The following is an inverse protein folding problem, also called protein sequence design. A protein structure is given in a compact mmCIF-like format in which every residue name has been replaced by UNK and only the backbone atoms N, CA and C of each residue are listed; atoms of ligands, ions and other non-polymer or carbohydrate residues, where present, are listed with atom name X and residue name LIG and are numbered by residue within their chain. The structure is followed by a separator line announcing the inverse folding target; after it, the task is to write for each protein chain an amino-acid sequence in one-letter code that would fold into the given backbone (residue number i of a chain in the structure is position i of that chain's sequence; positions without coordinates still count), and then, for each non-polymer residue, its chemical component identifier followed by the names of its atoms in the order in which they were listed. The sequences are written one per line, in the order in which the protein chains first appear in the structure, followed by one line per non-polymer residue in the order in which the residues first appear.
data_IF_897914682063
#
_entry.id   IF_897914682063
#
_cell.length_a   1.000
_cell.length_b   1.000
_cell.length_c   1.000
_cell.angle_alpha   90.00
_cell.angle_beta   90.00
_cell.angle_gamma   90.00
#
_symmetry.space_group_name_H-M   'P 1'
#
loop_
_entity.id
_entity.type
_entity.pdbx_description
1 polymer ?
#
# COMPACT_ATOMS: atom_id res chain seq x y z
N UNK A 1 -17.77 23.42 -40.08
CA UNK A 1 -19.08 23.28 -40.14
C UNK A 1 -19.06 22.93 -38.91
N UNK A 2 -19.97 24.68 -38.14
CA UNK A 2 -20.49 25.28 -37.77
C UNK A 2 -22.30 24.91 -37.24
N UNK A 3 -22.48 25.43 -36.40
CA UNK A 3 -23.97 26.27 -35.72
C UNK A 3 -24.32 25.05 -34.79
N UNK A 4 -25.16 25.28 -33.72
CA UNK A 4 -26.22 26.45 -33.72
C UNK A 4 -26.18 25.73 -32.00
N UNK A 5 -26.00 26.42 -30.76
CA UNK A 5 -26.73 27.88 -29.79
C UNK A 5 -28.38 27.68 -29.81
N UNK A 6 -28.34 27.86 -28.69
CA UNK A 6 -29.77 28.16 -28.18
C UNK A 6 -29.94 28.63 -26.72
N UNK A 7 -29.92 29.31 -26.03
CA UNK A 7 -30.72 29.77 -24.49
C UNK A 7 -31.63 29.96 -24.16
N UNK A 8 -32.31 29.63 -23.13
CA UNK A 8 -32.90 29.95 -22.49
C UNK A 8 -33.02 30.31 -21.23
N UNK A 9 -33.10 31.73 -20.89
CA UNK A 9 -33.42 32.37 -19.72
C UNK A 9 -34.62 32.69 -19.58
N UNK A 10 -34.88 32.16 -18.11
CA UNK A 10 -36.59 32.53 -17.66
C UNK A 10 -36.39 33.28 -16.11
N UNK A 11 -36.71 33.93 -15.91
CA UNK A 11 -36.52 35.24 -15.21
C UNK A 11 -38.21 35.07 -14.86
N UNK A 12 -38.42 34.83 -13.16
CA UNK A 12 -39.67 34.93 -13.12
C UNK A 12 -39.28 36.12 -11.08
N UNK A 13 -39.79 37.42 -11.67
CA UNK A 13 -39.83 38.50 -10.82
C UNK A 13 -41.62 38.73 -10.45
N UNK A 14 -42.23 38.11 -9.15
CA UNK A 14 -43.88 38.87 -8.66
C UNK A 14 -43.30 39.07 -7.75
N UNK A 15 -43.55 40.37 -6.42
CA UNK A 15 -44.30 41.44 -6.78
C UNK A 15 -44.51 41.73 -5.34
N UNK A 16 -44.62 42.93 -4.84
CA UNK A 16 -44.81 43.69 -3.61
C UNK A 16 -46.44 43.69 -3.48
N UNK A 17 -47.23 43.73 -2.21
CA UNK A 17 -48.36 44.34 -1.98
C UNK A 17 -48.24 44.10 -0.18
N UNK A 18 -48.25 44.79 0.31
CA UNK A 18 -48.51 46.25 0.79
C UNK A 18 -50.15 46.49 1.27
N UNK A 19 -50.27 47.17 2.03
CA UNK A 19 -51.06 47.42 3.15
C UNK A 19 -51.58 47.19 4.28
N UNK A 20 -51.65 47.78 5.74
CA UNK A 20 -51.76 49.28 5.98
C UNK A 20 -52.47 49.84 7.53
N UNK A 21 -51.82 50.45 7.98
CA UNK A 21 -52.30 51.17 9.34
C UNK A 21 -53.42 50.83 9.82
N UNK A 22 -53.78 50.83 11.20
CA UNK A 22 -54.45 51.13 12.08
C UNK A 22 -53.96 51.42 13.59
N UNK A 23 -53.68 52.95 13.30
CA UNK A 23 -53.39 53.38 14.66
C UNK A 23 -54.72 53.35 15.96
N UNK A 24 -54.84 53.05 16.55
CA UNK A 24 -55.56 53.58 17.93
C UNK A 24 -54.65 53.67 19.30
N UNK A 25 -54.39 54.80 19.48
CA UNK A 25 -54.19 55.50 21.15
C UNK A 25 -55.56 54.90 21.79
N UNK A 26 -54.87 54.69 22.98
CA UNK A 26 -55.58 54.73 24.49
C UNK A 26 -54.83 54.81 25.50
N UNK A 27 -54.68 55.84 26.00
CA UNK A 27 -53.74 56.06 27.44
C UNK A 27 -54.26 56.12 28.24
N UNK A 28 -53.68 55.22 29.53
CA UNK A 28 -54.40 55.10 30.51
C UNK A 28 -54.04 54.02 31.61
N UNK A 29 -52.86 54.11 32.59
CA UNK A 29 -52.90 53.25 33.51
C UNK A 29 -51.40 52.65 34.32
N UNK A 30 -50.46 53.72 33.74
CA UNK A 30 -49.29 53.25 34.47
C UNK A 30 -49.43 53.46 36.20
N UNK A 31 -49.75 52.40 37.13
CA UNK A 31 -49.50 52.57 38.26
C UNK A 31 -49.80 51.16 39.25
N UNK A 32 -49.99 49.99 38.80
CA UNK A 32 -50.47 49.08 39.41
C UNK A 32 -50.30 47.75 39.30
N UNK A 33 -48.91 47.71 38.70
CA UNK A 33 -48.16 46.37 38.44
C UNK A 33 -46.68 46.29 38.37
N UNK A 34 -46.14 47.22 39.50
CA UNK A 34 -45.01 47.36 40.24
C UNK A 34 -44.89 46.20 41.75
N UNK A 35 -46.12 45.75 41.58
CA UNK A 35 -45.28 44.79 42.94
C UNK A 35 -46.08 43.11 43.71
N UNK A 36 -46.16 42.58 42.24
CA UNK A 36 -46.40 41.27 42.56
C UNK A 36 -45.47 40.37 41.98
N UNK A 37 -44.09 40.86 41.43
CA UNK A 37 -42.91 40.38 40.93
C UNK A 37 -41.85 39.84 41.61
N UNK A 38 -41.90 39.87 43.32
CA UNK A 38 -41.14 39.33 43.78
C UNK A 38 -41.34 38.47 45.14
N UNK A 39 -42.07 37.65 44.60
CA UNK A 39 -42.13 36.37 45.94
C UNK A 39 -41.59 34.73 44.72
N UNK A 40 -40.11 34.98 44.89
CA UNK A 40 -39.11 34.03 44.60
C UNK A 40 -39.53 32.41 44.23
N UNK A 41 -39.35 31.99 42.82
CA UNK A 41 -39.52 30.97 42.80
C UNK A 41 -38.72 30.33 43.46
N UNK A 42 -38.14 29.80 44.74
CA UNK A 42 -37.38 29.30 45.57
C UNK A 42 -37.00 27.72 44.91
N UNK A 43 -36.48 27.39 43.89
CA UNK A 43 -36.03 26.36 43.16
C UNK A 43 -35.90 25.81 44.78
N UNK A 44 -36.38 24.99 45.56
CA UNK A 44 -35.56 23.90 47.04
C UNK A 44 -34.82 23.23 45.65
N UNK A 45 -33.50 22.80 46.11
CA UNK A 45 -32.50 22.23 46.10
C UNK A 45 -33.16 20.95 46.52
N UNK A 46 -32.92 20.29 45.78
CA UNK A 46 -33.56 18.77 45.85
C UNK A 46 -32.29 18.06 46.29
N UNK A 47 -32.21 18.25 47.60
CA UNK A 47 -31.27 17.08 48.99
C UNK A 47 -30.99 16.38 48.90
N UNK A 48 -32.07 15.37 48.27
CA UNK A 48 -32.33 13.87 48.17
C UNK A 48 -31.16 13.21 47.27
N UNK A 49 -29.81 12.75 48.10
CA UNK A 49 -28.18 11.96 47.01
C UNK A 49 -29.30 11.15 45.88
N UNK A 50 -28.57 11.13 45.25
CA UNK A 50 -29.22 10.82 43.50
C UNK A 50 -28.39 9.51 43.21
N UNK A 51 -29.07 8.31 42.86
CA UNK A 51 -28.64 7.09 43.39
C UNK A 51 -27.55 6.92 41.79
N UNK A 52 -26.52 6.43 41.71
CA UNK A 52 -25.48 6.54 40.71
C UNK A 52 -25.02 4.52 40.78
N UNK A 53 -24.51 4.27 39.30
CA UNK A 53 -23.56 3.45 39.00
C UNK A 53 -22.18 4.19 39.09
N UNK A 54 -21.11 3.53 38.98
CA UNK A 54 -19.32 4.13 38.93
C UNK A 54 -18.58 3.36 38.53
N UNK A 55 -17.87 3.46 37.52
CA UNK A 55 -16.97 2.32 37.06
C UNK A 55 -15.75 3.60 37.37
N UNK A 56 -14.58 2.58 38.10
CA UNK A 56 -13.56 2.22 38.38
C UNK A 56 -12.52 2.93 37.07
N UNK A 57 -12.23 4.01 36.54
CA UNK A 57 -11.27 4.24 34.83
C UNK A 57 -9.65 4.11 35.64
N UNK A 58 -8.57 3.90 35.06
CA UNK A 58 -7.55 3.89 35.16
C UNK A 58 -6.70 4.50 33.68
N UNK A 59 -5.81 5.45 34.19
CA UNK A 59 -4.92 5.66 32.81
C UNK A 59 -4.72 4.78 32.10
N UNK A 60 -4.15 5.14 31.20
CA UNK A 60 -3.65 3.63 29.93
C UNK A 60 -3.11 4.44 28.77
N UNK A 61 -2.20 3.99 27.98
CA UNK A 61 -1.51 3.97 27.02
C UNK A 61 -2.40 3.56 25.60
N UNK A 62 -3.43 4.05 25.87
CA UNK A 62 -4.11 4.11 24.44
C UNK A 62 -3.93 4.12 22.81
N UNK A 63 -4.08 2.85 22.57
CA UNK A 63 -3.54 3.39 20.96
C UNK A 63 -4.56 3.15 19.79
N UNK A 64 -4.96 4.01 18.54
CA UNK A 64 -5.57 3.55 17.80
C UNK A 64 -5.13 2.43 16.60
N UNK A 65 -5.95 1.97 16.40
CA UNK A 65 -5.47 1.04 14.83
C UNK A 65 -6.38 1.38 13.65
N UNK A 66 -5.50 1.42 12.72
CA UNK A 66 -5.90 1.83 11.53
C UNK A 66 -6.59 0.10 10.41
N UNK A 67 -7.61 0.39 9.82
CA UNK A 67 -7.65 -1.01 9.50
C UNK A 67 -7.81 -0.94 8.26
N UNK A 68 -7.30 -1.63 7.18
CA UNK A 68 -7.43 -1.42 5.65
C UNK A 68 -7.27 -2.56 4.78
N UNK A 69 -8.44 -2.26 4.25
CA UNK A 69 -8.45 -3.75 3.44
C UNK A 69 -7.65 -3.68 1.82
N UNK A 70 -7.41 -4.91 1.66
CA UNK A 70 -6.44 -5.29 0.79
C UNK A 70 -6.52 -6.77 -0.22
N UNK A 71 -5.72 -6.21 -0.81
CA UNK A 71 -5.67 -7.86 -2.20
C UNK A 71 -4.21 -8.41 -1.57
N UNK A 72 -4.16 -9.58 -1.64
CA UNK A 72 -2.53 -10.10 -1.66
C UNK A 72 -2.36 -10.01 -3.21
N UNK A 73 -1.18 -10.10 -3.27
CA UNK A 73 -0.83 -9.86 -4.64
C UNK A 73 1.32 -10.22 -4.84
N UNK A 74 1.41 -11.13 -5.73
CA UNK A 74 2.72 -11.51 -5.61
C UNK A 74 3.90 -10.37 -6.01
N UNK A 75 4.59 -10.28 -5.24
CA UNK A 75 5.68 -9.49 -5.63
C UNK A 75 6.14 -9.49 -7.05
N UNK A 76 6.21 -10.93 -7.67
CA UNK A 76 6.24 -11.23 -9.31
C UNK A 76 5.64 -12.24 -9.49
N UNK A 77 5.08 -11.80 -10.67
CA UNK A 77 4.12 -12.23 -11.57
C UNK A 77 3.90 -12.17 -12.96
N UNK A 78 4.54 -12.93 -13.73
CA UNK A 78 5.05 -12.71 -14.72
C UNK A 78 5.00 -13.94 -15.73
N UNK A 79 4.51 -13.21 -16.94
CA UNK A 79 3.81 -14.01 -18.47
C UNK A 79 5.26 -14.50 -19.24
N UNK A 80 5.39 -15.56 -18.91
CA UNK A 80 6.51 -16.05 -19.99
C UNK A 80 6.56 -16.22 -21.50
N UNK A 81 6.91 -15.43 -22.20
CA UNK A 81 6.90 -15.83 -23.67
C UNK A 81 7.65 -15.80 -24.34
N UNK A 82 7.43 -16.57 -25.86
CA UNK A 82 8.62 -17.13 -26.68
C UNK A 82 9.35 -15.68 -27.56
N UNK A 83 10.29 -15.97 -27.48
CA UNK A 83 11.33 -15.01 -28.36
C UNK A 83 11.71 -15.95 -30.05
N UNK A 84 11.40 -16.76 -30.18
CA UNK A 84 11.38 -17.77 -31.19
C UNK A 84 9.96 -18.06 -31.59
N UNK A 85 10.26 -18.63 -33.21
CA UNK A 85 9.05 -18.97 -33.32
C UNK A 85 9.27 -20.74 -34.08
N UNK A 86 8.31 -21.58 -33.77
CA UNK A 86 8.68 -22.69 -33.83
C UNK A 86 7.48 -23.81 -33.39
N UNK A 87 7.68 -24.94 -33.16
CA UNK A 87 7.20 -26.05 -33.35
C UNK A 87 7.31 -26.32 -32.02
N UNK A 88 6.24 -26.41 -30.69
CA UNK A 88 7.05 -27.06 -29.34
C UNK A 88 7.38 -28.69 -29.13
N UNK A 89 8.68 -28.54 -29.22
CA UNK A 89 9.23 -30.16 -29.12
C UNK A 89 8.96 -30.89 -27.40
N UNK A 90 9.15 -29.88 -26.22
CA UNK A 90 8.94 -30.47 -25.48
C UNK A 90 8.07 -29.45 -24.41
N UNK A 91 6.91 -30.00 -23.41
CA UNK A 91 7.31 -29.04 -21.63
C UNK A 91 7.57 -29.89 -20.76
N UNK A 92 8.75 -29.14 -19.66
CA UNK A 92 8.60 -30.00 -18.99
C UNK A 92 7.96 -29.40 -17.46
N UNK A 93 6.53 -29.03 -17.61
CA UNK A 93 5.95 -28.60 -16.62
C UNK A 93 4.14 -28.67 -16.55
N UNK A 94 3.44 -28.41 -15.66
CA UNK A 94 2.05 -28.51 -15.94
C UNK A 94 1.92 -27.34 -14.36
N UNK A 95 0.13 -26.96 -14.75
CA UNK A 95 -0.45 -26.52 -13.69
C UNK A 95 0.04 -26.52 -12.19
N UNK A 96 0.33 -26.05 -11.45
CA UNK A 96 0.89 -25.89 -10.09
C UNK A 96 2.52 -26.06 -10.09
N UNK A 97 2.75 -27.20 -10.54
CA UNK A 97 4.31 -26.98 -10.51
C UNK A 97 5.17 -25.49 -10.35
N UNK A 98 6.01 -26.63 -9.06
CA UNK A 98 6.71 -25.14 -8.61
C UNK A 98 8.12 -25.32 -9.42
N UNK A 99 8.69 -24.72 -10.37
CA UNK A 99 9.50 -24.15 -10.96
C UNK A 99 10.62 -23.03 -10.19
N UNK A 100 12.24 -23.67 -10.79
CA UNK A 100 13.30 -22.75 -10.23
C UNK A 100 13.49 -21.39 -11.08
N UNK A 101 14.40 -20.72 -11.32
CA UNK A 101 15.07 -19.96 -12.16
C UNK A 101 15.74 -20.62 -12.96
N UNK A 102 15.63 -20.09 -14.17
CA UNK A 102 16.68 -20.85 -15.32
C UNK A 102 16.34 -21.95 -15.71
N UNK A 103 15.19 -22.64 -15.25
CA UNK A 103 14.48 -24.14 -15.40
C UNK A 103 14.02 -23.60 -16.57
N UNK A 104 14.41 -25.01 -18.05
CA UNK A 104 13.86 -25.09 -19.16
C UNK A 104 12.19 -25.49 -18.72
N UNK A 105 11.16 -24.64 -19.24
CA UNK A 105 9.95 -25.20 -19.70
C UNK A 105 9.37 -25.25 -20.77
N UNK A 106 10.13 -24.50 -21.45
CA UNK A 106 9.64 -25.56 -22.95
C UNK A 106 10.53 -25.20 -23.64
N UNK A 107 11.03 -26.38 -25.38
CA UNK A 107 11.87 -26.27 -26.18
C UNK A 107 11.11 -26.53 -26.99
N UNK A 108 11.58 -25.67 -28.04
CA UNK A 108 10.97 -25.08 -29.41
C UNK A 108 12.06 -25.80 -30.11
N UNK A 109 11.72 -26.37 -31.47
CA UNK A 109 12.26 -27.19 -32.31
C UNK A 109 13.37 -25.65 -32.63
N UNK A 110 14.53 -26.29 -32.77
CA UNK A 110 16.07 -25.29 -32.71
C UNK A 110 16.74 -26.02 -33.64
N UNK A 111 16.58 -26.74 -34.43
CA UNK A 111 17.52 -27.80 -35.71
C UNK A 111 18.64 -26.67 -36.24
N UNK A 112 17.79 -25.90 -36.42
CA UNK A 112 18.08 -24.58 -37.81
C UNK A 112 19.15 -23.73 -37.28
N UNK A 113 18.69 -23.11 -35.77
CA UNK A 113 19.61 -22.36 -34.78
C UNK A 113 20.67 -22.80 -34.32
N UNK A 114 20.61 -24.00 -33.84
CA UNK A 114 22.26 -25.47 -33.82
C UNK A 114 23.12 -25.28 -35.15
N UNK A 115 22.29 -25.41 -36.05
CA UNK A 115 22.91 -25.66 -37.08
C UNK A 115 23.95 -24.36 -37.55
N UNK A 116 23.27 -23.06 -37.68
CA UNK A 116 23.95 -21.54 -37.57
C UNK A 116 24.81 -21.66 -36.16
N UNK A 117 24.59 -21.80 -35.29
CA UNK A 117 25.49 -21.88 -34.05
C UNK A 117 26.70 -22.77 -34.52
N UNK A 118 26.74 -23.68 -34.76
CA UNK A 118 27.74 -24.84 -35.33
C UNK A 118 28.74 -23.98 -36.43
N UNK A 119 27.87 -23.35 -37.50
CA UNK A 119 28.57 -22.78 -38.47
C UNK A 119 28.98 -21.18 -38.19
N UNK A 120 28.61 -20.16 -37.19
CA UNK A 120 29.34 -19.29 -36.91
C UNK A 120 30.47 -19.80 -35.94
N UNK A 121 30.39 -20.51 -35.39
CA UNK A 121 31.73 -21.26 -34.55
C UNK A 121 32.97 -22.10 -35.34
N UNK A 122 32.57 -22.67 -36.11
CA UNK A 122 33.56 -23.03 -37.33
C UNK A 122 34.24 -21.85 -37.86
N UNK A 123 33.36 -20.72 -38.38
CA UNK A 123 33.69 -19.03 -39.12
C UNK A 123 35.03 -18.29 -37.61
N UNK A 124 34.10 -18.35 -36.46
CA UNK A 124 35.24 -18.07 -35.55
C UNK A 124 36.63 -18.58 -35.76
N UNK A 125 36.85 -20.04 -35.36
CA UNK A 125 37.96 -20.82 -35.64
C UNK A 125 38.98 -20.33 -36.68
N UNK A 126 38.36 -20.48 -37.80
CA UNK A 126 38.79 -20.13 -38.98
C UNK A 126 39.59 -18.46 -39.33
N UNK A 127 38.79 -17.86 -38.32
CA UNK A 127 39.70 -15.92 -38.28
C UNK A 127 40.46 -16.47 -36.79
N UNK A 128 40.25 -16.96 -36.02
CA UNK A 128 41.31 -17.01 -35.31
C UNK A 128 42.69 -17.65 -35.26
N UNK A 129 42.78 -18.52 -36.28
CA UNK A 129 43.78 -18.99 -37.15
C UNK A 129 44.36 -18.19 -38.02
N UNK A 130 43.72 -17.62 -38.56
CA UNK A 130 43.69 -16.34 -40.01
C UNK A 130 45.00 -14.97 -38.86
N UNK A 131 43.85 -14.15 -37.73
CA UNK A 131 44.36 -13.57 -36.41
C UNK A 131 45.87 -14.15 -36.28
N UNK A 132 46.27 -15.63 -35.66
CA UNK A 132 47.70 -15.73 -35.46
C UNK A 132 48.79 -16.12 -36.24
N UNK A 133 48.32 -16.15 -37.66
CA UNK A 133 49.63 -16.18 -38.69
C UNK A 133 49.85 -14.92 -38.99
N UNK A 134 48.54 -13.74 -38.85
CA UNK A 134 49.47 -12.18 -38.98
C UNK A 134 50.04 -11.85 -38.53
N UNK A 135 49.55 -11.98 -36.38
CA UNK A 135 50.26 -11.95 -35.94
C UNK A 135 51.53 -12.16 -35.50
N UNK A 136 51.84 -13.68 -35.77
CA UNK A 136 53.25 -14.12 -35.92
C UNK A 136 54.22 -13.41 -36.93
N UNK A 137 53.60 -12.95 -38.19
CA UNK A 137 54.49 -12.46 -39.06
C UNK A 137 54.19 -10.89 -39.25
N UNK A 138 53.83 -10.26 -38.53
CA UNK A 138 53.94 -9.05 -37.91
C UNK A 138 55.18 -9.26 -36.78
N UNK A 139 55.30 -10.01 -35.77
CA UNK A 139 55.99 -9.87 -34.76
C UNK A 139 57.38 -10.21 -35.59
N UNK A 140 57.10 -10.80 -36.60
CA UNK A 140 58.78 -10.83 -36.99
C UNK A 140 59.38 -10.08 -38.09
N UNK A 141 58.34 -9.60 -38.28
CA UNK A 141 58.38 -8.14 -39.69
C UNK A 141 58.55 -7.04 -38.56
N UNK A 142 57.88 -6.19 -37.44
CA UNK A 142 58.70 -5.73 -36.71
C UNK A 142 59.92 -6.46 -36.00
N UNK A 143 60.58 -7.04 -35.54
CA UNK A 143 61.71 -7.41 -35.31
C UNK A 143 63.02 -7.03 -36.32
N UNK A 144 62.85 -7.20 -37.39
CA UNK A 144 63.71 -6.96 -39.33
C UNK A 144 63.51 -5.47 -38.91
N UNK A 145 62.19 -4.72 -39.08
CA UNK A 145 62.21 -3.11 -39.16
C UNK A 145 62.98 -2.49 -37.94
N UNK A 146 62.89 -2.80 -37.00
CA UNK A 146 63.74 -2.42 -35.46
C UNK A 146 65.29 -3.26 -36.28
N UNK A 147 65.28 -3.53 -36.66
CA UNK A 147 67.27 -3.94 -37.11
C UNK A 147 67.46 -3.52 -38.62
N UNK A 148 66.75 -2.46 -39.19
CA UNK A 148 66.71 -1.88 -40.24
C UNK A 148 66.84 -2.86 -41.91
N UNK A 149 66.49 -3.81 -41.46
CA UNK A 149 66.28 -5.04 -42.13
C UNK A 149 64.92 -4.93 -43.11
N UNK A 150 63.98 -4.17 -42.83
CA UNK A 150 62.68 -4.11 -43.44
C UNK A 150 62.38 -2.84 -43.78
N UNK A 151 62.15 -2.84 -45.00
CA UNK A 151 61.12 -1.45 -45.55
C UNK A 151 59.97 -1.25 -44.91
N UNK A 152 59.69 0.73 -44.48
CA UNK A 152 58.81 0.92 -43.84
C UNK A 152 57.25 0.18 -44.37
N UNK A 153 57.03 0.46 -45.82
CA UNK A 153 56.25 0.12 -46.60
C UNK A 153 55.72 -1.46 -46.29
N UNK A 154 56.68 -2.10 -46.32
CA UNK A 154 56.64 -3.62 -46.25
C UNK A 154 56.35 -3.86 -44.36
N UNK A 155 56.92 -3.00 -43.68
CA UNK A 155 56.35 -2.77 -41.88
C UNK A 155 54.83 -2.65 -42.02
N UNK A 156 54.52 -1.12 -42.59
CA UNK A 156 53.08 -0.82 -43.05
C UNK A 156 52.01 -1.58 -43.24
N UNK A 157 52.74 -2.74 -44.41
CA UNK A 157 51.75 -3.35 -44.97
C UNK A 157 51.27 -4.73 -44.05
N UNK A 158 51.92 -5.21 -43.15
CA UNK A 158 52.15 -5.91 -42.04
C UNK A 158 51.37 -5.70 -41.36
N UNK A 159 51.43 -4.31 -40.39
CA UNK A 159 50.47 -3.92 -39.28
C UNK A 159 49.29 -3.39 -39.87
N UNK A 160 48.87 -2.96 -40.78
CA UNK A 160 47.26 -3.20 -41.53
C UNK A 160 47.02 -4.57 -41.62
N UNK A 161 47.52 -5.51 -42.09
CA UNK A 161 47.16 -6.88 -42.69
C UNK A 161 46.31 -7.17 -41.01
N UNK A 162 47.76 -7.24 -39.82
CA UNK A 162 47.41 -7.74 -38.52
C UNK A 162 45.99 -7.02 -38.27
N UNK A 163 46.01 -5.80 -38.14
CA UNK A 163 44.28 -5.15 -37.89
C UNK A 163 43.43 -5.62 -38.84
N UNK A 164 43.45 -5.83 -39.77
CA UNK A 164 42.22 -6.15 -40.47
C UNK A 164 41.91 -7.50 -40.09
N UNK A 165 42.73 -8.86 -40.28
CA UNK A 165 42.43 -9.60 -39.45
C UNK A 165 41.91 -9.64 -37.81
N UNK A 166 42.06 -8.81 -37.29
CA UNK A 166 41.95 -8.77 -35.78
C UNK A 166 39.96 -8.12 -35.80
N UNK A 167 40.15 -7.47 -36.94
CA UNK A 167 38.41 -7.01 -36.78
C UNK A 167 37.66 -7.77 -37.48
N UNK A 168 38.32 -8.97 -38.81
CA UNK A 168 37.70 -10.22 -38.85
C UNK A 168 37.09 -11.28 -37.96
N UNK A 169 38.43 -11.31 -36.93
CA UNK A 169 37.94 -11.81 -35.20
C UNK A 169 37.02 -11.42 -34.41
N UNK A 170 37.22 -10.08 -34.79
CA UNK A 170 35.81 -9.10 -33.61
C UNK A 170 34.78 -9.66 -34.43
N UNK A 171 34.53 -9.63 -35.60
CA UNK A 171 33.28 -9.76 -36.51
C UNK A 171 32.83 -11.22 -36.54
N UNK A 172 33.75 -12.41 -36.46
CA UNK A 172 33.29 -13.87 -36.53
C UNK A 172 33.01 -13.84 -35.12
N UNK A 173 33.09 -13.36 -33.89
CA UNK A 173 33.25 -13.47 -32.10
C UNK A 173 31.32 -13.18 -32.13
N UNK A 174 31.47 -11.94 -32.86
CA UNK A 174 29.97 -11.32 -32.76
C UNK A 174 28.97 -12.03 -33.53
N UNK A 175 28.89 -12.80 -34.57
CA UNK A 175 28.15 -13.77 -35.55
C UNK A 175 27.79 -15.05 -34.38
N UNK A 176 28.95 -15.77 -33.64
CA UNK A 176 28.44 -16.64 -33.02
C UNK A 176 27.93 -16.05 -31.44
N UNK A 177 28.05 -15.09 -31.03
CA UNK A 177 27.34 -14.22 -29.88
C UNK A 177 25.70 -14.53 -30.12
N UNK A 178 25.60 -14.00 -31.87
CA UNK A 178 24.02 -13.58 -32.07
C UNK A 178 23.43 -14.52 -32.27
N UNK A 179 24.85 -16.39 -32.84
CA UNK A 179 24.10 -17.37 -32.87
C UNK A 179 23.03 -18.22 -31.58
N UNK A 180 23.96 -17.59 -30.88
CA UNK A 180 24.21 -18.34 -29.73
C UNK A 180 22.96 -17.57 -28.89
N UNK A 181 22.67 -16.73 -29.01
CA UNK A 181 21.30 -16.05 -28.57
C UNK A 181 20.29 -16.37 -29.24
N UNK A 182 19.82 -16.83 -30.52
CA UNK A 182 19.60 -16.92 -30.83
C UNK A 182 18.82 -18.84 -30.66
N UNK A 183 19.63 -19.49 -30.53
CA UNK A 183 19.87 -21.10 -30.17
C UNK A 183 19.39 -20.72 -28.82
N UNK A 184 19.55 -19.95 -27.64
CA UNK A 184 19.27 -19.77 -26.16
C UNK A 184 17.85 -19.44 -26.40
N UNK A 185 17.43 -18.66 -27.18
CA UNK A 185 15.84 -18.73 -27.27
C UNK A 185 14.87 -19.76 -27.61
N UNK A 186 15.42 -20.46 -28.03
CA UNK A 186 14.63 -21.96 -28.19
C UNK A 186 14.37 -22.41 -27.29
N UNK A 187 15.00 -21.89 -25.70
CA UNK A 187 14.32 -22.53 -24.34
C UNK A 187 14.15 -21.57 -23.96
N UNK A 188 12.87 -22.15 -23.93
CA UNK A 188 11.57 -20.64 -22.41
C UNK A 188 12.26 -21.23 -21.09
N UNK A 189 12.72 -20.33 -20.74
CA UNK A 189 13.41 -20.49 -19.28
C UNK A 189 12.56 -20.05 -18.03
N UNK A 190 12.14 -19.99 -16.74
CA UNK A 190 12.00 -19.74 -15.68
C UNK A 190 12.63 -18.38 -15.20
N UNK A 191 12.25 -16.76 -15.18
CA UNK A 191 12.87 -16.05 -14.86
C UNK A 191 13.44 -15.98 -13.34
N UNK A 192 12.17 -16.47 -12.31
CA UNK A 192 12.11 -16.67 -11.27
C UNK A 192 11.78 -17.89 -10.75
N UNK A 193 12.13 -18.12 -9.43
CA UNK A 193 11.34 -19.27 -8.67
C UNK A 193 10.15 -18.84 -8.00
N UNK A 194 8.90 -19.86 -8.87
CA UNK A 194 7.85 -19.76 -8.50
C UNK A 194 6.59 -21.05 -8.72
N UNK A 195 5.92 -20.68 -9.02
CA UNK A 195 4.79 -21.76 -9.30
C UNK A 195 3.90 -21.10 -10.71
N UNK A 196 3.73 -22.77 -11.34
CA UNK A 196 2.94 -22.24 -12.77
C UNK A 196 1.72 -22.05 -12.26
N UNK A 197 0.99 -20.77 -12.44
CA UNK A 197 -0.19 -20.63 -12.39
C UNK A 197 -1.17 -21.04 -13.75
N UNK A 198 -0.67 -20.82 -15.15
CA UNK A 198 -1.31 -20.62 -16.14
C UNK A 198 -0.11 -21.51 -17.08
N UNK A 199 -0.98 -22.06 -18.19
CA UNK A 199 -0.18 -23.03 -19.26
C UNK A 199 -0.90 -22.82 -20.65
N UNK A 200 -0.72 -22.21 -21.19
CA UNK A 200 -2.24 -21.80 -22.64
C UNK A 200 -1.35 -22.38 -23.61
N UNK A 201 -0.20 -23.35 -23.45
CA UNK A 201 0.16 -23.69 -25.10
C UNK A 201 0.56 -25.68 -24.54
N UNK A 202 0.37 -25.98 -25.37
CA UNK A 202 0.29 -27.45 -25.88
C UNK A 202 1.42 -28.28 -26.60
N UNK A 203 2.47 -29.16 -26.15
CA UNK A 203 3.25 -30.30 -27.09
C UNK A 203 2.96 -30.12 -28.54
N UNK A 204 3.63 -30.13 -29.04
CA UNK A 204 3.10 -30.40 -30.75
C UNK A 204 2.68 -28.77 -31.38
N UNK A 205 2.35 -27.67 -30.49
CA UNK A 205 1.97 -26.54 -30.77
C UNK A 205 2.83 -25.62 -31.99
N UNK A 206 2.27 -25.37 -32.66
CA UNK A 206 3.46 -24.11 -33.44
C UNK A 206 2.88 -22.60 -32.69
N UNK A 207 4.09 -22.34 -32.47
CA UNK A 207 3.59 -20.59 -32.10
C UNK A 207 4.76 -19.66 -32.47
N UNK A 208 4.46 -18.23 -32.03
CA UNK A 208 4.86 -17.28 -32.96
C UNK A 208 5.68 -16.33 -31.91
N UNK A 209 6.30 -15.72 -32.05
CA UNK A 209 7.53 -14.56 -30.95
C UNK A 209 6.02 -13.55 -30.67
N UNK A 210 6.46 -14.00 -29.10
CA UNK A 210 5.28 -13.14 -28.14
C UNK A 210 4.17 -14.36 -27.37
N UNK A 211 4.47 -15.24 -28.26
CA UNK A 211 2.87 -15.76 -27.96
C UNK A 211 3.43 -16.57 -25.82
N UNK A 212 2.21 -16.43 -25.24
CA UNK A 212 2.67 -16.71 -23.96
C UNK A 212 2.75 -18.31 -23.58
N UNK A 213 3.61 -18.75 -22.90
CA UNK A 213 4.12 -20.27 -22.54
C UNK A 213 3.80 -20.59 -21.29
N UNK A 214 3.73 -20.04 -20.42
CA UNK A 214 3.19 -19.80 -19.31
C UNK A 214 3.46 -18.58 -18.35
N UNK A 215 2.49 -18.87 -17.07
CA UNK A 215 2.67 -17.65 -15.94
C UNK A 215 3.42 -17.88 -14.91
N UNK A 216 4.44 -17.72 -14.31
CA UNK A 216 5.31 -17.74 -13.51
C UNK A 216 4.34 -17.01 -12.24
N UNK A 217 4.33 -17.45 -11.06
CA UNK A 217 4.16 -16.33 -9.89
C UNK A 217 4.98 -16.67 -8.71
N UNK A 218 5.51 -16.17 -8.09
CA UNK A 218 6.13 -15.82 -6.87
C UNK A 218 5.07 -15.92 -5.71
N UNK A 219 4.98 -17.22 -5.22
CA UNK A 219 4.22 -17.78 -4.04
C UNK A 219 4.62 -17.56 -2.56
N UNK A 220 6.36 -17.39 -2.57
CA UNK A 220 6.43 -16.92 -1.43
C UNK A 220 7.08 -15.54 -0.67
N UNK A 221 7.05 -14.92 -1.26
CA UNK A 221 7.10 -13.73 -1.47
C UNK A 221 5.67 -12.63 -1.98
N UNK A 222 5.24 -12.16 -1.06
CA UNK A 222 3.91 -11.39 -1.08
C UNK A 222 4.00 -10.26 -0.79
N UNK A 223 2.79 -9.03 -1.50
CA UNK A 223 2.67 -7.75 -1.20
C UNK A 223 1.31 -7.17 -1.06
N UNK A 224 0.89 -6.43 -0.57
CA UNK A 224 -0.41 -5.86 -0.52
C UNK A 224 -0.17 -4.77 -0.85
N UNK A 225 -1.38 -3.69 -1.58
CA UNK A 225 -1.28 -2.73 -1.72
C UNK A 225 -2.44 -2.20 -1.13
N UNK A 226 -2.45 -1.41 -0.11
CA UNK A 226 -3.87 -0.89 0.58
C UNK A 226 -3.76 0.79 0.21
N UNK A 227 -4.91 1.85 0.58
CA UNK A 227 -5.24 2.98 -0.18
C UNK A 227 -5.59 3.48 1.07
N UNK A 228 -5.00 4.67 1.35
CA UNK A 228 -4.49 5.56 2.64
C UNK A 228 -5.36 6.69 2.60
N UNK A 229 -6.86 7.65 2.89
CA UNK A 229 -7.32 8.35 3.30
C UNK A 229 -5.99 9.62 3.58
N UNK A 230 -5.92 11.04 3.59
CA UNK A 230 -5.51 11.91 3.74
C UNK A 230 -5.00 11.70 5.03
N UNK A 231 -6.25 11.84 6.45
CA UNK A 231 -5.81 11.61 7.39
C UNK A 231 -5.18 10.48 7.76
N UNK A 232 -5.03 9.03 7.73
CA UNK A 232 -4.71 8.05 7.83
C UNK A 232 -2.95 8.08 6.97
N UNK A 233 -2.74 8.88 5.99
CA UNK A 233 -1.27 9.17 5.80
C UNK A 233 -0.42 10.24 6.82
N UNK A 234 -1.17 11.05 7.15
CA UNK A 234 -0.70 11.97 8.00
C UNK A 234 -0.38 11.48 9.40
N UNK A 235 -1.36 10.97 9.98
CA UNK A 235 -0.90 9.67 10.89
C UNK A 235 0.22 9.11 11.19
N UNK A 236 0.20 8.11 9.58
CA UNK A 236 1.22 6.88 9.78
C UNK A 236 2.99 7.86 9.33
N UNK A 237 2.81 9.27 8.25
CA UNK A 237 3.75 10.28 8.10
C UNK A 237 4.34 10.34 9.76
N UNK A 238 3.85 11.02 10.50
CA UNK A 238 4.63 11.26 11.46
C UNK A 238 5.09 9.82 12.57
N UNK A 239 4.32 9.16 12.35
CA UNK A 239 4.96 7.99 13.16
C UNK A 239 6.09 7.16 12.43
N UNK A 240 6.41 7.10 11.28
CA UNK A 240 7.33 6.00 10.43
C UNK A 240 7.79 5.09 10.74
N UNK A 241 6.74 4.30 11.27
CA UNK A 241 6.30 2.96 11.88
C UNK A 241 6.62 2.17 10.66
N UNK A 242 7.28 0.82 10.21
CA UNK A 242 7.29 0.28 9.20
C UNK A 242 6.58 -0.89 9.77
N UNK A 243 6.05 -2.25 10.11
CA UNK A 243 5.94 -2.79 10.92
C UNK A 243 4.13 -2.93 11.12
N UNK A 244 3.67 -3.86 10.19
CA UNK A 244 2.52 -3.63 10.64
C UNK A 244 1.86 -5.31 10.41
N UNK A 245 0.84 -5.11 11.09
CA UNK A 245 -0.40 -6.37 11.11
C UNK A 245 -1.05 -6.61 10.21
N UNK A 246 -0.75 -8.09 9.43
CA UNK A 246 -1.08 -8.40 8.27
C UNK A 246 -2.17 -9.78 8.64
N UNK A 247 -3.53 -9.11 8.39
CA UNK A 247 -4.68 -10.16 8.96
C UNK A 247 -4.92 -11.09 8.20
N UNK A 248 -5.04 -11.97 8.14
CA UNK A 248 -5.65 -12.97 6.66
C UNK A 248 -7.15 -13.60 7.37
N UNK A 249 -7.55 -13.52 8.65
CA UNK A 249 -8.44 -13.87 9.15
C UNK A 249 -8.38 -13.75 10.86
N UNK A 250 -9.42 -14.34 11.48
CA UNK A 250 -9.40 -13.65 13.01
C UNK A 250 -8.52 -14.58 13.85
N UNK A 251 -7.67 -15.57 13.22
CA UNK A 251 -6.74 -16.68 13.67
C UNK A 251 -5.72 -16.47 13.29
N UNK A 252 -5.56 -15.81 12.23
CA UNK A 252 -4.19 -15.48 11.51
C UNK A 252 -3.53 -14.29 10.78
N UNK A 253 -2.61 -13.60 11.79
CA UNK A 253 -2.09 -12.33 11.47
C UNK A 253 -0.24 -12.64 11.11
N UNK A 254 0.18 -12.02 9.96
CA UNK A 254 1.59 -12.35 9.18
C UNK A 254 2.10 -10.65 9.95
N UNK A 255 3.57 -10.51 10.27
CA UNK A 255 3.68 -9.38 10.31
C UNK A 255 4.14 -8.89 9.03
N UNK A 256 3.99 -7.64 8.65
CA UNK A 256 4.27 -7.28 7.40
C UNK A 256 5.25 -5.94 7.14
N UNK A 257 5.83 -5.28 6.48
CA UNK A 257 6.89 -4.48 6.56
C UNK A 257 6.51 -3.27 5.00
N UNK A 258 6.39 -2.10 5.65
CA UNK A 258 6.04 -1.26 4.18
C UNK A 258 7.07 -1.05 3.71
N UNK A 259 6.95 -1.02 2.52
CA UNK A 259 8.60 -0.63 2.04
C UNK A 259 8.21 0.70 1.30
N UNK A 260 7.08 1.22 0.84
CA UNK A 260 6.94 2.36 0.39
C UNK A 260 5.47 3.20 0.60
N UNK A 261 5.24 4.51 0.76
CA UNK A 261 3.99 4.79 0.09
C UNK A 261 4.02 6.33 -0.52
N UNK A 262 3.40 6.13 -1.75
CA UNK A 262 3.42 7.04 -2.34
C UNK A 262 2.49 8.56 -2.12
N UNK A 263 3.58 9.15 -2.54
CA UNK A 263 2.98 10.36 -2.27
C UNK A 263 2.29 11.52 -2.97
N UNK A 264 1.86 11.50 -4.02
CA UNK A 264 0.12 11.18 -4.89
C UNK A 264 -1.37 10.02 -4.66
N UNK A 265 -2.22 10.97 -4.86
CA UNK A 265 -3.48 10.12 -4.51
C UNK A 265 -3.57 9.51 -5.99
N UNK A 266 -4.04 7.95 -5.86
CA UNK A 266 -4.63 7.74 -7.16
C UNK A 266 -5.36 8.05 -7.43
N UNK A 267 -5.67 8.57 -9.05
CA UNK A 267 -6.70 9.52 -9.70
C UNK A 267 -8.28 9.02 -9.92
N UNK A 268 -8.23 7.59 -9.41
CA UNK A 268 -9.75 6.98 -9.44
C UNK A 268 -10.44 7.29 -8.20
N UNK A 269 -9.61 6.60 -7.46
CA UNK A 269 -9.78 6.35 -5.49
C UNK A 269 -9.73 6.68 -4.90
N UNK A 270 -8.49 8.61 -5.29
CA UNK A 270 -8.17 9.68 -4.53
C UNK A 270 -7.57 8.99 -3.22
N UNK A 271 -7.29 7.86 -3.06
CA UNK A 271 -6.37 7.44 -2.02
C UNK A 271 -4.80 7.00 -2.35
N UNK A 272 -4.18 7.66 -1.19
CA UNK A 272 -2.77 7.19 -1.34
C UNK A 272 -2.26 5.50 -0.90
N UNK A 273 -1.63 5.01 -1.99
CA UNK A 273 -0.95 3.76 -2.57
C UNK A 273 -0.14 3.50 -1.01
N UNK A 274 -0.03 2.56 -0.39
CA UNK A 274 0.95 1.90 0.43
C UNK A 274 1.18 0.83 0.25
N UNK A 275 2.61 0.27 0.09
CA UNK A 275 2.69 -1.27 -0.13
C UNK A 275 3.44 -1.28 0.52
N UNK A 276 3.25 -2.93 0.81
CA UNK A 276 3.72 -3.79 2.46
C UNK A 276 3.66 -5.38 1.67
N UNK A 277 4.97 -5.74 2.14
CA UNK A 277 5.69 -6.91 2.02
C UNK A 277 5.90 -8.00 3.27
N UNK A 278 5.62 -8.92 3.20
CA UNK A 278 5.30 -10.14 3.59
C UNK A 278 6.41 -11.54 3.27
N UNK A 279 5.86 -12.47 3.49
CA UNK A 279 6.32 -13.66 3.10
C UNK A 279 5.47 -14.66 3.85
N UNK A 280 4.80 -15.31 2.46
CA UNK A 280 3.86 -16.38 2.94
C UNK A 280 4.34 -17.46 3.76
N UNK A 281 3.08 -17.47 4.52
CA UNK A 281 3.10 -18.76 5.85
C UNK A 281 3.13 -20.34 5.24
N UNK A 282 3.78 -21.08 6.20
CA UNK A 282 3.29 -22.53 6.02
C UNK A 282 2.76 -23.27 7.42
N UNK A 283 2.11 -23.84 7.24
CA UNK A 283 1.28 -24.90 7.84
C UNK A 283 1.92 -25.78 8.79
N UNK A 284 1.74 -26.56 9.74
CA UNK A 284 2.78 -27.88 10.32
C UNK A 284 3.19 -28.92 9.30
N UNK A 285 2.57 -29.10 8.18
CA UNK A 285 2.65 -30.30 7.53
C UNK A 285 3.38 -29.32 5.94
N UNK A 286 4.22 -27.84 6.23
CA UNK A 286 5.06 -27.57 5.60
C UNK A 286 3.84 -26.85 4.30
N UNK A 287 2.75 -26.87 4.19
CA UNK A 287 1.91 -26.55 3.04
C UNK A 287 1.86 -25.10 3.10
N UNK A 288 1.62 -24.06 1.53
CA UNK A 288 1.69 -23.01 1.85
C UNK A 288 -0.15 -22.63 2.39
N UNK A 289 -0.33 -21.77 3.25
CA UNK A 289 -1.58 -21.35 3.70
C UNK A 289 -1.83 -19.99 3.48
N UNK A 290 -1.16 -19.35 2.63
CA UNK A 290 -1.30 -17.76 1.85
C UNK A 290 -1.28 -17.37 0.72
N UNK A 291 -1.95 -16.98 -0.35
CA UNK A 291 -1.97 -17.32 -1.58
C UNK A 291 -1.90 -15.65 -2.04
N UNK A 292 -1.45 -15.33 -3.39
CA UNK A 292 -2.23 -14.07 -3.97
C UNK A 292 -3.67 -14.46 -4.46
N UNK A 293 -4.36 -13.39 -4.58
CA UNK A 293 -5.84 -13.37 -4.65
C UNK A 293 -6.90 -13.37 -3.28
N UNK A 294 -6.15 -13.29 -2.02
CA UNK A 294 -6.77 -13.47 -0.88
C UNK A 294 -6.96 -11.70 -0.35
N UNK A 295 -8.62 -11.70 0.03
CA UNK A 295 -8.92 -10.57 0.68
C UNK A 295 -8.23 -10.67 2.19
N UNK A 296 -7.76 -9.41 3.00
CA UNK A 296 -7.27 -9.33 4.09
C UNK A 296 -7.48 -7.74 4.66
N UNK A 297 -7.01 -7.71 5.68
CA UNK A 297 -7.19 -6.46 6.58
C UNK A 297 -6.10 -6.15 7.44
N UNK A 298 -5.73 -4.98 6.51
CA UNK A 298 -3.90 -4.36 7.34
C UNK A 298 -4.08 -3.87 8.70
N UNK A 299 -3.72 -3.50 9.41
CA UNK A 299 -3.93 -3.50 10.81
C UNK A 299 -2.41 -2.47 10.92
N UNK A 300 -3.03 -1.23 11.11
CA UNK A 300 -1.42 -0.29 11.11
C UNK A 300 -1.95 0.52 12.68
N UNK A 301 -0.77 0.28 13.47
CA UNK A 301 -0.62 0.95 14.72
C UNK A 301 -0.46 2.28 14.79
N UNK A 302 -1.54 3.11 14.73
CA UNK A 302 -1.47 4.67 14.86
C UNK A 302 -1.37 5.13 16.28
N UNK A 303 -1.26 6.46 16.41
CA UNK A 303 -0.95 6.84 17.62
C UNK A 303 -1.44 5.98 18.68
N UNK A 304 -0.40 6.12 19.68
CA UNK A 304 -0.21 6.27 21.32
C UNK A 304 -0.80 7.79 21.74
N UNK A 305 -1.73 7.59 23.07
CA UNK A 305 -2.51 8.40 23.35
C UNK A 305 -1.99 8.55 25.19
N UNK A 306 -1.37 8.34 25.50
CA UNK A 306 -0.59 8.54 27.02
C UNK A 306 -1.62 9.06 27.70
N UNK A 307 -1.84 8.73 29.00
CA UNK A 307 -2.77 9.09 29.95
C UNK A 307 -4.19 9.50 29.48
N UNK A 308 -4.66 8.52 28.62
CA UNK A 308 -6.11 8.71 27.96
C UNK A 308 -6.70 7.57 28.71
N UNK A 309 -7.94 7.46 28.23
CA UNK A 309 -9.56 6.84 29.22
C UNK A 309 -10.36 6.46 27.94
N UNK A 310 -10.52 5.03 27.91
CA UNK A 310 -12.00 5.16 27.56
C UNK A 310 -13.34 5.59 27.85
N UNK A 311 -13.68 6.15 27.27
CA UNK A 311 -15.00 6.22 27.62
C UNK A 311 -16.50 6.17 26.91
N UNK A 312 -17.30 5.79 26.96
CA UNK A 312 -18.80 5.82 26.20
C UNK A 312 -19.40 6.75 25.68
N UNK A 313 -19.58 7.14 24.91
CA UNK A 313 -20.12 8.38 24.56
C UNK A 313 -21.69 8.84 25.37
N UNK A 314 -22.36 7.65 26.00
CA UNK A 314 -23.47 7.67 26.72
C UNK A 314 -22.68 8.78 27.64
N UNK A 315 -22.23 8.31 28.11
CA UNK A 315 -21.53 9.06 29.62
C UNK A 315 -21.14 10.32 29.56
N UNK A 316 -21.39 11.03 28.45
CA UNK A 316 -20.11 12.42 28.29
C UNK A 316 -21.93 13.10 28.28
N UNK A 317 -21.47 14.48 28.18
CA UNK A 317 -21.97 15.40 28.19
C UNK A 317 -21.73 17.14 27.18
N UNK A 318 -22.65 17.58 26.26
CA UNK A 318 -21.96 18.63 25.50
C UNK A 318 -22.61 19.66 26.31
N UNK A 319 -21.46 20.94 26.22
CA UNK A 319 -22.21 22.16 26.34
C UNK A 319 -21.41 23.52 26.03
N UNK A 320 -22.26 23.86 25.48
CA UNK A 320 -22.02 24.36 24.25
C UNK A 320 -20.70 23.81 23.18
N UNK A 321 -19.60 23.96 22.69
CA UNK A 321 -18.27 23.20 22.33
C UNK A 321 -17.76 22.19 23.26
N UNK A 322 -17.55 21.95 24.38
CA UNK A 322 -16.63 21.04 25.24
C UNK A 322 -18.00 20.34 26.04
N UNK A 323 -16.81 19.15 25.91
CA UNK A 323 -17.51 17.85 26.16
C UNK A 323 -16.94 17.87 27.91
N UNK A 324 -17.72 16.93 28.61
CA UNK A 324 -17.83 16.66 30.20
C UNK A 324 -18.20 15.30 30.80
N UNK A 325 -17.96 15.25 31.67
CA UNK A 325 -18.09 13.74 32.62
C UNK A 325 -18.06 14.05 33.68
N UNK A 326 -19.23 13.24 34.59
CA UNK A 326 -19.43 13.60 35.84
C UNK A 326 -18.69 12.74 36.60
N UNK A 327 -17.20 12.95 37.72
CA UNK A 327 -17.00 11.80 38.49
C UNK A 327 -17.28 11.82 39.76
N UNK A 328 -16.99 10.73 40.38
CA UNK A 328 -17.56 11.09 41.83
C UNK A 328 -16.41 11.43 42.65
N UNK A 329 -16.92 12.11 43.83
CA UNK A 329 -15.22 12.67 44.62
C UNK A 329 -16.13 12.87 46.22
N UNK A 330 -16.10 12.07 46.92
CA UNK A 330 -16.55 12.39 48.05
C UNK A 330 -17.73 12.35 48.07
N UNK A 331 -18.33 11.55 47.82
CA UNK A 331 -19.86 11.57 48.41
C UNK A 331 -20.82 12.82 46.83
N UNK A 332 -20.00 13.32 46.57
CA UNK A 332 -20.49 14.16 45.31
C UNK A 332 -20.24 14.23 43.65
N UNK A 333 -21.03 14.00 42.87
CA UNK A 333 -21.05 14.43 41.59
C UNK A 333 -20.04 15.64 41.17
N UNK A 334 -19.01 15.74 40.37
CA UNK A 334 -17.74 16.50 40.11
C UNK A 334 -17.92 16.90 38.76
N UNK A 335 -18.56 17.90 37.97
CA UNK A 335 -17.80 17.36 36.28
C UNK A 335 -16.67 18.02 36.16
N UNK A 336 -15.84 17.00 35.70
CA UNK A 336 -14.74 17.48 34.89
C UNK A 336 -14.79 17.10 33.46
N UNK A 337 -14.16 18.45 32.51
CA UNK A 337 -14.13 18.57 31.44
C UNK A 337 -12.62 17.97 31.01
N UNK A 338 -12.96 17.26 29.58
CA UNK A 338 -12.55 16.14 28.84
C UNK A 338 -12.20 16.91 27.28
N UNK A 339 -11.01 16.43 26.92
CA UNK A 339 -10.42 16.51 25.65
C UNK A 339 -10.97 15.15 25.13
N UNK A 340 -11.91 15.38 23.81
CA UNK A 340 -11.79 14.14 22.99
C UNK A 340 -10.94 14.10 21.94
N UNK A 341 -9.79 12.92 22.32
CA UNK A 341 -8.72 12.86 21.45
C UNK A 341 -9.07 11.98 20.07
N UNK A 342 -9.67 11.00 19.91
CA UNK A 342 -10.47 10.64 18.90
C UNK A 342 -11.46 9.87 19.44
N UNK A 343 -12.43 9.00 18.09
CA UNK A 343 -13.15 8.20 18.08
C UNK A 343 -13.00 6.94 17.58
N UNK A 344 -13.86 5.81 18.50
CA UNK A 344 -14.04 4.42 17.73
C UNK A 344 -15.08 3.47 17.93
N UNK A 345 -15.80 4.00 17.17
CA UNK A 345 -17.22 4.38 17.03
C UNK A 345 -18.13 4.04 18.76
N UNK A 346 -18.66 3.34 19.57
CA UNK A 346 -19.27 4.29 20.70
C UNK A 346 -18.84 4.07 21.86
N UNK A 347 -16.96 4.10 21.83
CA UNK A 347 -16.40 4.42 22.62
C UNK A 347 -15.68 5.27 22.23
N UNK A 348 -14.79 6.83 22.73
CA UNK A 348 -14.29 7.64 22.56
C UNK A 348 -12.95 7.51 23.33
N UNK A 349 -11.55 7.75 22.89
CA UNK A 349 -10.50 7.91 23.97
C UNK A 349 -10.34 9.40 23.96
N UNK A 350 -10.59 9.68 25.20
CA UNK A 350 -10.45 10.84 25.92
C UNK A 350 -9.47 11.17 26.77
N UNK A 351 -8.88 12.45 27.19
CA UNK A 351 -8.25 12.78 28.17
C UNK A 351 -9.10 13.65 29.12
N UNK A 352 -8.12 13.83 30.32
CA UNK A 352 -9.01 15.02 31.31
C UNK A 352 -8.44 16.22 31.09
N UNK A 353 -9.06 17.06 31.09
CA UNK A 353 -8.52 18.55 31.02
C UNK A 353 -7.42 18.68 32.42
N UNK A 354 -7.90 18.66 33.11
CA UNK A 354 -7.18 18.46 34.41
C UNK A 354 -6.86 16.99 35.05
N UNK A 355 -5.84 16.68 35.94
CA UNK A 355 -5.67 15.36 36.87
C UNK A 355 -5.92 14.04 35.76
N UNK A 356 -5.03 14.16 34.38
CA UNK A 356 -5.62 12.65 33.69
C UNK A 356 -4.70 11.54 34.09
N UNK A 357 -3.23 12.02 35.12
CA UNK A 357 -2.66 10.88 35.54
C UNK A 357 -2.94 10.19 36.53
N UNK A 358 -4.20 10.00 37.22
CA UNK A 358 -4.72 9.70 38.29
C UNK A 358 -6.05 8.89 37.92
N UNK A 359 -6.31 7.61 38.44
CA UNK A 359 -7.39 7.00 38.34
C UNK A 359 -8.47 7.95 38.91
N UNK A 360 -9.78 7.34 38.74
CA UNK A 360 -10.93 8.39 38.97
C UNK A 360 -12.17 7.28 38.55
N UNK A 361 -13.40 7.95 39.71
CA UNK A 361 -14.68 7.27 39.37
C UNK A 361 -15.80 7.76 38.51
N UNK A 362 -15.68 7.24 37.12
CA UNK A 362 -16.71 7.72 36.57
C UNK A 362 -18.00 7.12 37.03
N UNK A 363 -19.21 8.69 36.68
CA UNK A 363 -20.43 8.17 36.84
C UNK A 363 -21.24 7.75 35.77
N UNK A 364 -21.40 6.35 35.66
CA UNK A 364 -22.15 6.23 34.17
C UNK A 364 -23.59 5.34 34.14
N UNK A 365 -24.20 5.78 34.78
CA UNK A 365 -25.88 6.18 35.22
C UNK A 365 -26.23 7.12 35.88
N UNK A 366 -27.03 7.61 35.92
CA UNK A 366 -28.53 8.50 36.41
C UNK A 366 -27.36 9.40 36.30
N UNK A 367 -26.66 10.33 35.29
CA UNK A 367 -26.41 11.39 34.65
C UNK A 367 -27.50 12.38 34.55
N UNK A 368 -28.89 12.19 34.05
CA UNK A 368 -28.96 13.13 33.17
C UNK A 368 -29.68 14.17 34.24
N UNK A 369 -29.78 14.01 35.31
CA UNK A 369 -30.06 14.52 36.62
C UNK A 369 -29.37 15.51 37.34
N UNK A 370 -27.64 15.11 36.81
CA UNK A 370 -27.02 15.38 37.75
C UNK A 370 -26.24 17.06 37.52
N UNK A 371 -26.23 18.22 38.62
CA UNK A 371 -25.64 18.57 38.51
C UNK A 371 -24.17 18.67 39.36
N UNK A 372 -23.73 19.84 38.94
CA UNK A 372 -22.01 19.79 39.64
C UNK A 372 -22.16 20.12 40.70
N UNK A 373 -21.73 18.91 41.72
CA UNK A 373 -21.89 19.45 42.91
C UNK A 373 -22.87 18.42 43.97
N UNK A 374 -23.81 17.98 43.40
CA UNK A 374 -25.12 17.51 43.68
C UNK A 374 -24.48 16.18 44.36
N UNK A 375 -24.95 15.58 45.63
CA UNK A 375 -24.67 14.47 46.64
C UNK A 375 -25.31 13.12 45.52
N UNK A 376 -24.20 12.15 45.79
CA UNK A 376 -24.59 10.93 45.07
C UNK A 376 -24.47 9.97 46.44
N UNK A 377 -25.68 8.78 45.92
CA UNK A 377 -25.57 7.63 47.00
C UNK A 377 -24.99 6.47 45.53
N UNK A 378 -23.77 5.51 46.01
CA UNK A 378 -23.54 4.80 45.25
C UNK A 378 -24.28 3.45 45.16
N UNK A 379 -24.69 2.75 44.06
CA UNK A 379 -26.06 1.53 44.24
C UNK A 379 -24.81 0.00 43.67
N UNK A 380 -24.02 0.88 42.82
CA UNK A 380 -23.32 -0.30 42.49
C UNK A 380 -21.68 -0.08 42.01
N UNK A 381 -21.48 -0.52 41.97
CA UNK A 381 -19.58 0.00 41.61
C UNK A 381 -19.22 -1.64 40.53
N UNK A 382 -18.92 -1.11 39.47
CA UNK A 382 -18.23 -2.10 38.33
C UNK A 382 -16.85 -1.77 38.11
#
# INVERSE_FOLDING_TARGET
MMKILAAVLIIFLFSLTGCSKKENNDAGNEETAKNEIQKGIGRKSDTTPRKVRIREIKPQTLTRKIFLNGVIEAQRDVTVTTKTTGEIISLSFDLGKYVKRGETLAVIEHDLQKNALEQAEVSLKQAELNYDLRKTIFERDSALYENKALSREQYDVSENSLRASELTLEQARTSVQNAKVNYDNCFVKAPFDGVIADRPVQQGQYITIGTPVARVVDTANLQVIVGLNQNDLLIYKRQRKTDVDVIISDSLTVPGTVVGVGDAPDKKTSLYSMKIVFKSMLDEDNRRIVFPGMQIKVGIRAEGYPESFYIDRSNMRLVGRDYYVFIENEGKAVRKGIEVLTDIGNEWIVRLKEGSDKSFRLIVSGIEALNDGRAVEIVESE
#
